data_IF_062578903917
#
_entry.id   IF_062578903917
#
_cell.length_a   1.000
_cell.length_b   1.000
_cell.length_c   1.000
_cell.angle_alpha   90.00
_cell.angle_beta   90.00
_cell.angle_gamma   90.00
#
_symmetry.space_group_name_H-M   'P 1'
#
loop_
_entity.id
_entity.type
_entity.pdbx_description
1 polymer ?
#
# COMPACT_ATOMS: atom_id res chain seq x y z
N UNK A 1 8.34 3.75 -7.10
CA UNK A 1 7.95 4.33 -5.80
C UNK A 1 6.69 4.04 -5.50
N UNK A 2 5.60 4.63 -4.25
CA UNK A 2 4.60 4.44 -4.36
C UNK A 2 3.99 5.46 -5.70
N UNK A 3 2.22 4.73 -6.02
CA UNK A 3 1.95 5.90 -7.30
C UNK A 3 1.65 7.15 -6.43
N UNK A 4 1.45 7.14 -5.14
CA UNK A 4 1.36 8.73 -4.42
C UNK A 4 2.07 9.46 -5.23
N UNK A 5 3.42 9.03 -5.62
CA UNK A 5 4.41 9.75 -5.87
C UNK A 5 4.52 10.07 -8.27
N UNK A 6 3.72 9.40 -8.35
CA UNK A 6 3.34 9.63 -9.77
C UNK A 6 3.32 11.02 -10.24
N UNK A 7 4.48 10.94 -11.58
CA UNK A 7 5.08 12.46 -12.18
C UNK A 7 6.42 12.82 -11.60
N UNK A 8 6.14 12.91 -9.86
CA UNK A 8 7.25 13.90 -9.57
C UNK A 8 8.78 13.57 -10.00
N UNK A 9 8.70 12.34 -10.30
CA UNK A 9 10.28 12.18 -10.36
C UNK A 9 10.65 11.74 -11.93
N UNK A 10 10.16 11.92 -12.96
CA UNK A 10 9.44 11.49 -14.45
C UNK A 10 10.94 12.10 -14.93
N UNK A 11 11.55 13.46 -14.55
CA UNK A 11 12.61 13.80 -15.08
C UNK A 11 13.25 13.04 -14.70
N UNK A 12 13.98 12.10 -13.65
CA UNK A 12 14.71 11.34 -13.69
C UNK A 12 14.82 10.22 -14.99
N UNK A 13 13.69 9.92 -15.50
CA UNK A 13 13.99 9.05 -16.87
C UNK A 13 14.58 9.39 -17.53
N UNK A 14 14.59 11.18 -18.23
CA UNK A 14 15.40 12.12 -18.92
C UNK A 14 16.89 11.83 -18.65
N UNK A 15 17.37 11.46 -17.77
CA UNK A 15 19.06 11.11 -17.00
C UNK A 15 18.90 9.99 -17.33
N UNK A 16 18.29 8.74 -17.94
CA UNK A 16 18.65 7.73 -18.21
C UNK A 16 18.18 6.57 -17.12
N UNK A 17 17.79 6.81 -16.11
CA UNK A 17 17.11 6.33 -15.08
C UNK A 17 15.78 5.25 -15.17
N UNK A 18 15.54 4.09 -14.69
CA UNK A 18 14.05 3.74 -15.07
C UNK A 18 13.06 3.69 -13.60
N UNK A 19 11.96 4.78 -14.02
CA UNK A 19 11.36 5.65 -12.95
C UNK A 19 10.23 4.22 -12.64
N UNK A 20 9.83 3.72 -11.72
CA UNK A 20 8.49 2.68 -11.49
C UNK A 20 7.51 3.23 -10.70
N UNK A 21 6.79 3.70 -10.59
CA UNK A 21 5.38 3.46 -9.76
C UNK A 21 4.63 2.05 -9.62
N UNK A 22 4.81 2.00 -7.90
CA UNK A 22 4.05 0.41 -7.63
C UNK A 22 2.86 1.08 -7.66
N UNK A 23 1.75 0.30 -7.68
CA UNK A 23 0.36 0.47 -7.02
C UNK A 23 0.25 0.19 -5.78
N UNK A 24 0.12 0.73 -4.63
CA UNK A 24 -0.11 0.75 -3.25
C UNK A 24 -0.62 -0.80 -3.56
N UNK A 25 -0.51 -1.67 -2.45
CA UNK A 25 -1.03 -2.93 -1.93
C UNK A 25 -2.21 -2.59 -1.71
N UNK A 26 -3.31 -3.29 -2.53
CA UNK A 26 -4.61 -2.76 -1.44
C UNK A 26 -4.95 -3.18 -0.44
N UNK A 27 -4.99 -2.55 0.57
CA UNK A 27 -4.63 -2.92 1.54
C UNK A 27 -5.75 -4.06 2.44
N UNK A 28 -5.44 -5.09 2.63
CA UNK A 28 -5.45 -6.07 3.53
C UNK A 28 -6.37 -4.69 4.77
N UNK A 29 -7.29 -4.73 5.03
CA UNK A 29 -8.00 -3.64 5.51
C UNK A 29 -7.50 -3.40 6.96
N UNK A 30 -6.84 -2.71 7.10
CA UNK A 30 -6.11 -2.56 8.92
C UNK A 30 -7.64 -2.80 9.59
N UNK A 31 -8.99 -2.19 9.29
CA UNK A 31 -10.08 -1.68 9.84
C UNK A 31 -10.63 -3.38 9.96
N UNK A 32 -10.40 -4.39 8.54
CA UNK A 32 -11.01 -5.56 8.83
C UNK A 32 -9.98 -6.70 9.52
N UNK A 33 -8.70 -6.38 9.83
CA UNK A 33 -7.76 -7.40 10.56
C UNK A 33 -8.50 -7.29 11.84
N UNK A 34 -8.51 -5.67 12.26
CA UNK A 34 -8.98 -5.62 13.65
C UNK A 34 -10.25 -6.05 14.33
N UNK A 35 -11.28 -6.03 13.12
CA UNK A 35 -12.61 -6.43 13.53
C UNK A 35 -12.34 -8.09 13.60
N UNK A 36 -11.45 -8.92 13.01
CA UNK A 36 -11.20 -10.13 12.66
C UNK A 36 -10.83 -10.82 14.02
N UNK A 37 -9.66 -9.88 14.36
CA UNK A 37 -9.06 -9.95 15.64
C UNK A 37 -9.75 -10.11 16.93
N UNK A 38 -10.74 -9.12 16.91
CA UNK A 38 -12.02 -8.35 18.23
C UNK A 38 -12.96 -10.00 18.08
N UNK A 39 -13.42 -10.12 16.90
CA UNK A 39 -14.82 -11.28 16.84
C UNK A 39 -13.87 -12.83 17.29
N UNK A 40 -12.66 -13.28 17.21
CA UNK A 40 -11.62 -14.40 17.39
C UNK A 40 -11.98 -14.46 19.12
N UNK A 41 -11.45 -13.36 19.72
CA UNK A 41 -11.91 -12.86 21.43
C UNK A 41 -12.52 -12.99 21.73
N UNK A 42 -14.23 -12.49 21.18
CA UNK A 42 -15.27 -13.27 21.87
C UNK A 42 -15.73 -14.39 21.57
N UNK A 43 -15.40 -15.25 20.58
CA UNK A 43 -15.92 -16.63 20.70
C UNK A 43 -14.93 -17.70 21.59
N UNK A 44 -13.95 -17.27 22.42
CA UNK A 44 -13.42 -18.19 22.85
C UNK A 44 -13.92 -17.73 24.66
N UNK A 45 -14.68 -16.93 25.13
CA UNK A 45 -14.83 -16.96 26.13
C UNK A 45 -16.56 -17.77 26.35
#
# INVERSE_FOLDING_TARGET
MGDDWKGKFDFLEEEGVEVVYLPRTPEISTSQIKKDLYEKDISKK
#
